data_IF_382212710893
#
_entry.id   IF_382212710893
#
_cell.length_a   1.000
_cell.length_b   1.000
_cell.length_c   1.000
_cell.angle_alpha   90.00
_cell.angle_beta   90.00
_cell.angle_gamma   90.00
#
_symmetry.space_group_name_H-M   'P 1'
#
loop_
_entity.id
_entity.type
_entity.pdbx_description
1 polymer ?
#
# COMPACT_ATOMS: atom_id res chain seq x y z
N UNK A 1 12.76 21.19 21.63
CA UNK A 1 11.98 19.73 21.95
C UNK A 1 11.30 20.01 20.35
N UNK A 2 11.72 18.88 19.61
CA UNK A 2 11.15 18.67 18.36
C UNK A 2 9.13 18.47 18.63
N UNK A 3 8.41 19.21 17.76
CA UNK A 3 6.77 18.90 17.66
C UNK A 3 6.44 17.60 16.79
N UNK A 4 5.51 16.89 17.17
CA UNK A 4 5.27 15.84 16.44
C UNK A 4 5.48 16.49 14.51
N UNK A 5 4.21 17.54 14.59
CA UNK A 5 4.45 18.27 13.22
C UNK A 5 5.61 18.38 12.42
N UNK A 6 6.96 18.23 13.43
CA UNK A 6 8.07 19.02 12.52
C UNK A 6 9.11 17.38 11.68
N UNK A 7 8.39 15.93 12.47
CA UNK A 7 8.57 14.99 11.85
C UNK A 7 7.77 14.69 10.43
N UNK A 8 6.36 15.36 10.73
CA UNK A 8 5.73 15.44 9.78
C UNK A 8 6.20 15.98 8.39
N UNK A 9 6.86 17.52 9.01
CA UNK A 9 7.09 18.75 7.80
C UNK A 9 8.35 18.01 6.95
N UNK A 10 9.51 17.40 8.16
CA UNK A 10 10.79 16.43 7.71
C UNK A 10 10.43 15.65 6.45
N UNK A 11 8.87 15.02 6.96
CA UNK A 11 8.87 13.90 5.97
C UNK A 11 8.47 14.49 4.52
N UNK A 12 7.41 15.82 4.30
CA UNK A 12 7.18 16.37 3.41
C UNK A 12 8.27 17.27 2.56
N UNK A 13 8.84 17.42 3.70
CA UNK A 13 10.36 18.44 2.56
C UNK A 13 11.06 16.91 2.18
N UNK A 14 11.05 15.70 2.23
CA UNK A 14 11.99 14.42 1.45
C UNK A 14 10.90 14.43 -0.32
N UNK A 15 12.32 14.57 -0.56
CA UNK A 15 12.17 14.72 -2.37
C UNK A 15 11.46 12.59 -3.13
N UNK A 16 12.13 11.91 -1.66
CA UNK A 16 11.45 10.75 -2.42
C UNK A 16 10.12 10.29 -2.13
N UNK A 17 9.53 11.38 -0.54
CA UNK A 17 7.76 10.97 -0.39
C UNK A 17 7.20 11.66 -1.54
N UNK A 18 6.17 10.14 -2.03
CA UNK A 18 5.49 10.20 -3.21
C UNK A 18 4.78 11.47 -2.66
N UNK A 19 3.72 11.90 -4.00
CA UNK A 19 2.49 12.97 -4.02
C UNK A 19 1.71 12.36 -3.26
N UNK A 20 1.10 11.00 -3.31
CA UNK A 20 0.11 10.83 -2.23
C UNK A 20 0.24 10.76 -0.83
N UNK A 21 1.59 10.16 -0.52
CA UNK A 21 2.07 10.25 0.88
C UNK A 21 2.04 11.63 1.85
N UNK A 22 2.25 12.93 0.78
CA UNK A 22 2.64 14.00 0.94
C UNK A 22 1.01 14.82 1.00
N UNK A 23 0.45 14.20 0.23
CA UNK A 23 -1.08 15.33 0.26
C UNK A 23 -1.75 14.32 2.00
N UNK A 24 -1.54 12.77 1.84
CA UNK A 24 -2.55 12.61 3.43
C UNK A 24 -1.49 12.82 4.38
N UNK A 25 -0.40 13.49 4.59
CA UNK A 25 0.31 13.95 5.64
C UNK A 25 0.19 15.14 5.93
N UNK A 26 -0.04 16.34 4.89
CA UNK A 26 -0.47 17.43 4.56
C UNK A 26 -2.12 17.59 5.13
N UNK A 27 -2.66 16.71 5.20
CA UNK A 27 -4.11 16.63 5.62
C UNK A 27 -4.43 16.25 6.48
N UNK A 28 -3.29 15.77 7.33
CA UNK A 28 -3.79 15.15 8.64
C UNK A 28 -3.32 16.50 9.76
N UNK A 29 -2.42 17.28 9.13
CA UNK A 29 -1.61 18.28 9.92
C UNK A 29 -3.28 19.50 10.28
N UNK A 30 -4.48 19.18 9.86
CA UNK A 30 -5.49 19.79 9.60
C UNK A 30 -6.53 19.02 10.31
N UNK A 31 -6.05 17.97 11.07
CA UNK A 31 -7.72 17.40 11.41
C UNK A 31 -7.30 17.14 13.26
N UNK A 32 -8.44 16.47 13.98
CA UNK A 32 -7.81 15.65 15.02
C UNK A 32 -6.63 14.82 14.84
N UNK A 33 -5.98 14.64 16.11
CA UNK A 33 -4.83 13.84 16.14
C UNK A 33 -5.79 12.23 15.84
N UNK A 34 -6.88 12.03 16.39
CA UNK A 34 -7.00 10.52 16.97
C UNK A 34 -7.97 10.30 16.09
N UNK A 35 -8.36 11.52 15.32
CA UNK A 35 -9.45 10.70 14.02
C UNK A 35 -7.94 10.51 12.51
N UNK A 36 -7.03 11.46 12.21
CA UNK A 36 -5.83 11.28 12.09
C UNK A 36 -5.63 9.71 11.85
N UNK A 37 -5.22 9.40 12.78
CA UNK A 37 -4.54 7.95 13.13
C UNK A 37 -5.09 7.00 13.00
N UNK A 38 -6.75 7.09 13.13
CA UNK A 38 -7.82 5.75 13.31
C UNK A 38 -7.99 6.10 11.70
N UNK A 39 -8.08 6.80 10.42
CA UNK A 39 -7.82 6.55 9.17
C UNK A 39 -6.77 6.45 9.10
N UNK A 40 -5.48 6.61 9.16
CA UNK A 40 -4.34 6.03 8.48
C UNK A 40 -4.45 4.31 8.92
N UNK A 41 -4.56 4.17 10.14
CA UNK A 41 -4.72 2.20 10.28
C UNK A 41 -5.80 1.75 9.27
N UNK A 42 -7.00 1.96 9.02
CA UNK A 42 -8.04 1.71 8.39
C UNK A 42 -7.56 1.78 6.72
N UNK A 43 -6.65 2.73 6.38
CA UNK A 43 -6.27 3.04 5.40
C UNK A 43 -5.21 1.40 4.96
N UNK A 44 -4.46 1.23 5.80
CA UNK A 44 -2.82 0.77 6.21
C UNK A 44 -3.56 -0.81 5.98
N UNK A 45 -4.94 -0.87 6.76
CA UNK A 45 -5.39 -2.45 6.50
C UNK A 45 -5.84 -2.79 5.40
N UNK A 46 -7.11 -1.35 4.73
CA UNK A 46 -7.36 -1.73 3.22
C UNK A 46 -5.94 -1.96 2.23
N UNK A 47 -5.36 -1.05 1.87
CA UNK A 47 -4.46 -1.31 1.35
C UNK A 47 -3.48 -3.04 1.10
N UNK A 48 -3.15 -3.49 2.56
CA UNK A 48 -3.40 -4.70 2.78
C UNK A 48 -3.98 -5.89 2.14
N UNK A 49 -4.68 -5.32 2.80
CA UNK A 49 -5.92 -7.07 2.16
C UNK A 49 -5.94 -6.50 0.91
N UNK A 50 -5.49 -5.31 -0.31
CA UNK A 50 -6.12 -5.06 -1.23
C UNK A 50 -4.37 -5.56 -2.25
N UNK A 51 -3.24 -5.49 -1.25
CA UNK A 51 -1.91 -5.93 -2.06
C UNK A 51 -1.96 -7.86 -1.96
N UNK A 52 -2.55 -8.17 -1.17
CA UNK A 52 -2.31 -9.70 -0.55
C UNK A 52 -3.41 -10.77 -1.85
N UNK A 53 -4.49 -9.75 -1.79
CA UNK A 53 -5.42 -10.01 -2.97
C UNK A 53 -5.01 -9.94 -4.65
N UNK A 54 -4.18 -9.05 -4.56
CA UNK A 54 -3.31 -8.70 -5.99
C UNK A 54 -2.22 -10.32 -6.28
N UNK A 55 -1.70 -10.14 -4.95
CA UNK A 55 -0.04 -11.10 -4.88
C UNK A 55 -0.81 -12.41 -5.52
N UNK A 56 -2.27 -12.99 -3.94
CA UNK A 56 -3.11 -14.39 -4.44
C UNK A 56 -3.56 -14.58 -6.22
N UNK A 57 -4.27 -13.61 -6.53
CA UNK A 57 -4.36 -13.92 -8.09
C UNK A 57 -3.16 -13.90 -8.65
N UNK A 58 -2.41 -12.84 -9.07
CA UNK A 58 -1.01 -13.06 -9.85
C UNK A 58 -0.74 -14.40 -9.55
N UNK A 59 -0.77 -14.87 -8.73
CA UNK A 59 0.22 -15.96 -8.41
C UNK A 59 -0.63 -17.66 -8.60
N UNK A 60 -1.80 -17.63 -8.96
CA UNK A 60 -2.91 -18.52 -9.40
C UNK A 60 -2.75 -18.33 -10.19
N UNK A 61 -3.27 -17.17 -11.54
CA UNK A 61 -2.80 -17.35 -13.27
C UNK A 61 -1.68 -17.54 -13.24
N UNK A 62 -0.19 -17.78 -12.40
CA UNK A 62 0.86 -18.66 -12.93
C UNK A 62 0.51 -19.86 -13.13
N UNK A 63 0.34 -20.31 -11.94
CA UNK A 63 0.22 -21.46 -11.19
C UNK A 63 -0.92 -22.36 -12.85
N UNK A 64 -1.80 -21.74 -12.90
CA UNK A 64 -3.23 -22.46 -14.29
C UNK A 64 -2.05 -22.05 -15.36
N UNK A 65 -1.67 -21.34 -15.23
CA UNK A 65 -0.83 -21.04 -16.72
C UNK A 65 0.39 -22.32 -17.21
N UNK A 66 1.18 -22.93 -15.88
CA UNK A 66 1.67 -23.86 -16.29
C UNK A 66 1.70 -25.45 -15.74
N UNK A 67 0.03 -25.18 -15.48
CA UNK A 67 -0.44 -26.87 -15.56
C UNK A 67 -0.97 -26.96 -17.11
N UNK A 68 -1.60 -25.87 -17.55
CA UNK A 68 -2.00 -26.09 -19.20
C UNK A 68 -0.79 -26.96 -20.21
N UNK A 69 0.31 -25.84 -20.21
CA UNK A 69 1.76 -26.29 -20.56
C UNK A 69 1.84 -27.51 -20.39
N UNK A 70 1.90 -28.23 -19.18
CA UNK A 70 1.78 -29.51 -19.13
C UNK A 70 1.31 -30.33 -19.95
N UNK A 71 0.09 -29.98 -19.65
CA UNK A 71 -1.39 -30.99 -20.29
C UNK A 71 -0.60 -30.94 -21.72
N UNK A 72 -0.57 -29.56 -22.15
CA UNK A 72 -0.54 -29.96 -24.01
C UNK A 72 1.29 -31.05 -23.97
N UNK A 73 1.89 -30.63 -23.16
CA UNK A 73 3.45 -31.60 -23.61
C UNK A 73 3.59 -32.92 -23.17
N UNK A 74 2.29 -33.71 -22.63
CA UNK A 74 2.27 -34.84 -22.69
C UNK A 74 1.34 -35.65 -23.14
N UNK A 75 0.83 -34.85 -24.03
CA UNK A 75 -0.03 -35.30 -24.95
C UNK A 75 0.49 -36.01 -26.81
N UNK A 76 1.27 -35.81 -26.42
CA UNK A 76 2.27 -36.29 -28.23
C UNK A 76 3.32 -37.13 -28.04
#
# INVERSE_FOLDING_TARGET
MMTTDDEIRQILSGPCTSHWLKNALTSALDRDPVDAVNDAELLAMVLGHRADQITARTRAALDARDVIKRAQNNGG
#
